data_IF_325118459025
#
_entry.id   IF_325118459025
#
_cell.length_a   1.000
_cell.length_b   1.000
_cell.length_c   1.000
_cell.angle_alpha   90.00
_cell.angle_beta   90.00
_cell.angle_gamma   90.00
#
_symmetry.space_group_name_H-M   'P 1'
#
loop_
_entity.id
_entity.type
_entity.pdbx_description
1 polymer ?
#
# COMPACT_ATOMS: atom_id res chain seq x y z
N UNK A 1 20.36 62.20 -52.98
CA UNK A 1 19.75 63.47 -52.63
C UNK A 1 19.56 63.97 -51.15
N UNK A 2 20.05 64.32 -50.47
CA UNK A 2 20.02 65.15 -48.96
C UNK A 2 19.01 65.45 -48.26
N UNK A 3 19.16 65.71 -47.25
CA UNK A 3 19.95 66.55 -46.06
C UNK A 3 19.58 66.22 -44.89
N UNK A 4 20.11 66.43 -43.67
CA UNK A 4 20.46 67.16 -42.78
C UNK A 4 19.76 66.57 -42.00
N UNK A 5 20.98 65.77 -40.32
CA UNK A 5 21.70 66.86 -39.80
C UNK A 5 20.97 67.08 -38.63
N UNK A 6 21.68 67.07 -37.21
CA UNK A 6 21.67 67.67 -35.95
C UNK A 6 19.97 67.57 -35.26
N UNK A 7 20.05 67.08 -33.97
CA UNK A 7 20.45 67.81 -32.81
C UNK A 7 21.05 66.97 -31.43
N UNK A 8 21.38 66.84 -30.74
CA UNK A 8 22.40 66.65 -29.44
C UNK A 8 21.54 67.43 -28.55
N UNK A 9 21.02 66.39 -27.59
CA UNK A 9 20.96 66.93 -26.16
C UNK A 9 20.81 65.65 -25.19
N UNK A 10 21.82 66.39 -24.49
CA UNK A 10 22.75 65.28 -23.49
C UNK A 10 21.35 65.58 -21.98
N UNK A 11 20.69 65.10 -21.66
CA UNK A 11 20.75 64.98 -20.15
C UNK A 11 19.75 64.24 -19.54
N UNK A 12 20.71 63.40 -18.16
CA UNK A 12 20.11 62.63 -16.97
C UNK A 12 20.02 61.27 -17.14
N UNK A 13 21.67 60.78 -17.16
CA UNK A 13 22.03 59.49 -15.69
C UNK A 13 20.86 59.33 -15.00
N UNK A 14 19.83 58.61 -14.81
CA UNK A 14 19.02 58.25 -13.79
C UNK A 14 19.72 56.73 -13.31
N UNK A 15 20.32 56.62 -12.52
CA UNK A 15 20.56 55.30 -12.05
C UNK A 15 19.66 54.81 -11.25
N UNK A 16 18.77 54.04 -11.43
CA UNK A 16 18.05 53.33 -11.05
C UNK A 16 18.72 51.93 -10.02
N UNK A 17 19.03 51.87 -9.05
CA UNK A 17 18.85 50.45 -8.41
C UNK A 17 17.75 49.68 -8.11
N UNK A 18 17.99 48.48 -8.98
CA UNK A 18 17.09 47.92 -8.12
C UNK A 18 17.60 46.80 -7.37
N UNK A 19 16.74 47.18 -5.92
CA UNK A 19 17.28 46.12 -5.42
C UNK A 19 16.32 45.01 -5.66
N UNK A 20 17.20 43.68 -6.12
CA UNK A 20 16.40 42.45 -6.19
C UNK A 20 16.20 41.75 -4.64
N UNK A 21 15.28 41.78 -4.10
CA UNK A 21 15.37 41.19 -2.82
C UNK A 21 15.13 39.47 -3.02
N UNK A 22 15.71 38.85 -2.97
CA UNK A 22 16.04 37.32 -3.48
C UNK A 22 15.50 36.83 -1.96
N UNK A 23 14.21 36.31 -2.55
CA UNK A 23 13.62 35.74 -2.32
C UNK A 23 13.93 34.04 -1.92
N UNK A 24 14.31 33.56 -0.68
CA UNK A 24 15.01 32.62 -0.33
C UNK A 24 14.24 31.88 -0.44
N UNK A 25 13.54 31.10 -1.59
CA UNK A 25 13.13 29.54 -1.79
C UNK A 25 13.34 28.72 -0.89
N UNK A 26 12.16 28.23 0.18
CA UNK A 26 12.94 27.25 1.21
C UNK A 26 12.83 26.61 0.22
N UNK A 27 14.55 25.87 -0.32
CA UNK A 27 14.66 24.47 -0.37
C UNK A 27 14.14 23.39 0.68
N UNK A 28 12.96 22.67 0.00
CA UNK A 28 12.61 21.60 0.83
C UNK A 28 13.64 20.34 1.06
N UNK A 29 13.88 19.71 2.07
CA UNK A 29 14.83 19.22 2.25
C UNK A 29 14.59 17.66 1.47
N UNK A 30 15.87 16.85 0.54
CA UNK A 30 15.55 15.97 -0.03
C UNK A 30 15.03 14.98 0.96
N UNK A 31 14.51 13.97 0.19
CA UNK A 31 13.89 13.28 0.90
C UNK A 31 14.54 12.26 1.58
N UNK A 32 14.49 11.88 3.09
CA UNK A 32 15.48 11.01 3.84
C UNK A 32 15.28 9.82 3.40
N UNK A 33 16.86 9.08 2.56
CA UNK A 33 16.90 8.16 2.53
C UNK A 33 16.79 7.13 3.50
N UNK A 34 15.82 6.22 3.29
CA UNK A 34 15.49 5.56 4.46
C UNK A 34 16.65 4.27 4.24
N UNK A 35 17.08 3.91 5.48
CA UNK A 35 18.48 2.64 5.24
C UNK A 35 17.66 1.38 4.83
N UNK A 36 18.02 1.15 4.11
CA UNK A 36 18.09 -0.38 3.90
C UNK A 36 17.88 -1.30 4.70
N UNK A 37 17.98 -1.35 5.53
CA UNK A 37 17.90 -2.39 6.61
C UNK A 37 16.82 -2.62 7.42
N UNK A 38 16.45 -1.04 7.41
CA UNK A 38 14.38 -1.07 8.00
C UNK A 38 13.57 -1.25 6.73
N UNK A 39 14.12 -1.32 5.34
CA UNK A 39 13.21 -1.28 4.51
C UNK A 39 13.09 -3.08 4.83
N UNK A 40 14.21 -3.94 4.80
CA UNK A 40 14.31 -5.59 4.71
C UNK A 40 13.46 -5.91 5.81
N UNK A 41 14.04 -5.40 7.15
CA UNK A 41 12.80 -5.91 8.39
C UNK A 41 11.81 -5.65 8.30
N UNK A 42 10.62 -4.35 7.74
CA UNK A 42 9.74 -4.30 7.13
C UNK A 42 9.75 -5.10 6.52
N UNK A 43 9.89 -5.74 5.28
CA UNK A 43 9.66 -6.55 4.29
C UNK A 43 9.62 -7.93 5.03
N UNK A 44 10.69 -8.18 5.92
CA UNK A 44 10.52 -9.22 7.09
C UNK A 44 9.42 -9.38 8.20
N UNK A 45 9.11 -8.40 8.64
CA UNK A 45 7.23 -8.71 9.49
C UNK A 45 6.06 -8.57 8.36
N UNK A 46 6.30 -8.12 6.77
CA UNK A 46 5.11 -8.68 5.85
C UNK A 46 4.88 -10.30 6.17
N UNK A 47 6.40 -10.44 5.46
CA UNK A 47 6.44 -11.85 5.00
C UNK A 47 5.63 -12.72 6.43
N UNK A 48 6.38 -12.50 7.12
CA UNK A 48 6.25 -12.82 8.71
C UNK A 48 4.29 -13.41 8.77
N UNK A 49 4.22 -12.09 8.79
CA UNK A 49 2.52 -11.98 8.89
C UNK A 49 1.26 -13.40 7.57
N UNK A 50 2.64 -12.73 6.64
CA UNK A 50 1.70 -14.04 5.49
C UNK A 50 1.92 -15.64 5.69
N UNK A 51 3.32 -15.64 6.15
CA UNK A 51 3.89 -16.89 6.99
C UNK A 51 2.74 -17.85 7.96
N UNK A 52 2.68 -16.98 9.04
CA UNK A 52 1.77 -17.09 10.12
C UNK A 52 0.14 -17.62 9.60
N UNK A 53 -0.19 -16.56 9.17
CA UNK A 53 -1.57 -16.66 8.66
C UNK A 53 -1.60 -18.02 7.93
N UNK A 54 -0.76 -18.20 6.45
CA UNK A 54 -0.87 -19.10 5.87
C UNK A 54 -0.75 -20.78 6.29
N UNK A 55 0.06 -20.72 7.31
CA UNK A 55 0.26 -21.91 8.36
C UNK A 55 -1.34 -22.35 9.02
N UNK A 56 -1.85 -21.37 9.51
CA UNK A 56 -2.97 -21.50 10.27
C UNK A 56 -4.37 -21.70 9.29
N UNK A 57 -4.08 -21.17 8.05
CA UNK A 57 -4.89 -21.31 7.33
C UNK A 57 -4.91 -22.95 6.71
N UNK A 58 -3.88 -23.32 6.31
CA UNK A 58 -3.37 -24.42 5.70
C UNK A 58 -4.21 -25.74 7.31
N UNK A 59 -3.79 -25.82 8.05
CA UNK A 59 -4.03 -26.21 9.00
C UNK A 59 -5.29 -26.21 9.36
N UNK A 60 -6.43 -25.23 9.45
CA UNK A 60 -7.79 -25.51 9.44
C UNK A 60 -8.23 -25.84 7.84
N UNK A 61 -7.97 -25.43 7.08
CA UNK A 61 -8.32 -26.43 6.08
C UNK A 61 -7.97 -27.84 5.63
N UNK A 62 -7.01 -28.58 6.34
CA UNK A 62 -6.82 -30.05 6.12
C UNK A 62 -7.41 -30.54 7.85
N UNK A 63 -8.10 -29.84 8.75
CA UNK A 63 -8.54 -30.78 9.98
C UNK A 63 -9.93 -30.66 9.81
N UNK A 64 -10.21 -29.60 9.22
CA UNK A 64 -11.91 -29.50 9.69
C UNK A 64 -12.24 -28.28 8.59
N UNK A 65 -12.06 -28.53 7.33
CA UNK A 65 -12.47 -27.72 6.25
C UNK A 65 -12.60 -26.11 5.99
N UNK A 66 -12.76 -26.21 4.96
CA UNK A 66 -13.20 -24.92 4.19
C UNK A 66 -13.95 -23.66 5.41
N UNK A 67 -15.44 -24.52 5.66
CA UNK A 67 -16.15 -23.45 6.53
C UNK A 67 -15.48 -23.20 7.96
N UNK A 68 -14.86 -23.83 8.46
CA UNK A 68 -14.30 -23.89 9.48
C UNK A 68 -12.79 -22.52 9.62
N UNK A 69 -12.28 -22.57 8.53
CA UNK A 69 -11.61 -21.59 8.21
C UNK A 69 -11.22 -20.20 7.62
N UNK A 70 -13.16 -20.11 7.87
CA UNK A 70 -13.73 -19.15 7.82
C UNK A 70 -12.82 -17.99 9.17
N UNK A 71 -12.62 -18.71 10.29
CA UNK A 71 -12.33 -18.18 11.60
C UNK A 71 -11.32 -17.80 11.45
N UNK A 72 -9.90 -18.48 11.29
CA UNK A 72 -8.69 -18.16 10.69
C UNK A 72 -9.08 -16.21 9.72
N UNK A 73 -9.59 -16.55 9.32
CA UNK A 73 -9.96 -15.01 8.82
C UNK A 73 -9.93 -13.93 9.21
N UNK A 74 -11.08 -14.63 10.12
CA UNK A 74 -11.70 -13.22 11.40
C UNK A 74 -11.25 -13.14 12.10
N UNK A 75 -10.48 -14.22 12.71
CA UNK A 75 -9.93 -13.71 14.28
C UNK A 75 -8.94 -14.05 14.45
N UNK A 76 -7.85 -14.87 13.51
CA UNK A 76 -6.43 -15.45 13.56
C UNK A 76 -5.80 -14.65 12.54
N UNK A 77 -6.25 -13.85 11.96
CA UNK A 77 -5.46 -12.88 10.95
C UNK A 77 -5.38 -11.42 11.77
N UNK A 78 -6.30 -10.99 12.39
CA UNK A 78 -6.38 -9.97 13.07
C UNK A 78 -5.39 -9.83 14.39
N UNK A 79 -5.61 -10.95 15.13
CA UNK A 79 -4.72 -11.49 16.37
C UNK A 79 -3.30 -11.37 15.63
N UNK A 80 -3.00 -12.29 14.30
CA UNK A 80 -1.18 -12.25 13.85
C UNK A 80 -0.95 -10.65 14.12
N UNK A 81 -1.65 -10.18 13.53
CA UNK A 81 -1.27 -8.58 12.77
C UNK A 81 -0.96 -7.44 14.09
N UNK A 82 -2.41 -7.82 15.04
CA UNK A 82 -1.63 -6.64 16.48
C UNK A 82 -0.44 -7.25 17.27
N UNK A 83 0.11 -8.50 16.96
CA UNK A 83 0.90 -9.40 17.77
C UNK A 83 2.37 -8.73 17.05
N UNK A 84 2.35 -8.62 16.00
CA UNK A 84 3.30 -8.37 14.63
C UNK A 84 3.27 -6.87 14.78
N UNK A 85 2.31 -6.23 15.05
CA UNK A 85 2.73 -4.55 15.83
C UNK A 85 2.95 -3.96 16.99
N UNK A 86 2.60 -5.09 17.98
CA UNK A 86 2.90 -4.77 19.56
C UNK A 86 4.56 -4.95 19.36
N UNK A 87 5.02 -6.19 18.66
CA UNK A 87 6.53 -6.50 18.94
C UNK A 87 7.40 -5.70 17.97
N UNK A 88 7.34 -4.86 17.00
CA UNK A 88 7.92 -4.07 16.07
C UNK A 88 7.57 -2.57 16.16
N UNK A 89 7.09 -2.51 16.71
CA UNK A 89 6.82 -0.91 16.97
C UNK A 89 6.08 -0.36 15.51
N UNK A 90 4.74 -0.97 14.79
CA UNK A 90 4.73 -0.59 13.94
C UNK A 90 2.68 -1.18 14.19
N UNK A 91 2.33 -0.31 12.52
CA UNK A 91 0.97 -0.92 12.35
C UNK A 91 1.03 -1.85 11.32
N UNK A 92 1.01 -3.19 11.10
CA UNK A 92 0.64 -4.28 10.76
C UNK A 92 -1.04 -4.19 10.09
N UNK A 93 -1.19 -4.45 9.17
CA UNK A 93 -2.37 -4.70 8.28
C UNK A 93 -3.04 -5.27 7.25
N UNK A 94 -3.91 -5.69 7.02
CA UNK A 94 -4.26 -6.21 5.59
C UNK A 94 -5.31 -5.57 4.29
N UNK A 95 -5.25 -4.61 3.29
CA UNK A 95 -6.34 -4.60 2.42
C UNK A 95 -6.50 -4.77 1.75
N UNK A 96 -7.72 -4.94 0.75
CA UNK A 96 -8.29 -5.26 -0.43
C UNK A 96 -8.58 -5.12 -1.61
N UNK A 97 -8.13 -5.28 -2.80
CA UNK A 97 -8.97 -4.96 -3.83
C UNK A 97 -10.58 -4.85 -3.97
N UNK A 98 -10.97 -6.13 -3.58
CA UNK A 98 -12.87 -6.46 -3.48
C UNK A 98 -12.05 -6.77 -1.73
N UNK A 99 -13.17 -5.80 -0.99
CA UNK A 99 -13.00 -6.30 0.54
C UNK A 99 -14.22 -7.33 0.96
N UNK A 100 -13.61 -8.02 1.94
CA UNK A 100 -14.36 -9.24 2.40
C UNK A 100 -14.50 -8.25 3.92
N UNK A 101 -13.77 -7.92 4.98
CA UNK A 101 -14.22 -7.27 6.17
C UNK A 101 -14.19 -5.53 6.06
N UNK A 102 -15.57 -5.26 5.55
CA UNK A 102 -15.24 -3.70 5.53
C UNK A 102 -14.66 -2.51 6.79
N UNK A 103 -14.71 -3.21 7.98
CA UNK A 103 -13.72 -2.55 9.21
C UNK A 103 -12.48 -2.68 8.85
N UNK A 104 -12.14 -3.29 8.45
CA UNK A 104 -10.26 -4.17 8.64
C UNK A 104 -9.77 -3.63 7.49
N UNK A 105 -10.17 -4.13 6.33
CA UNK A 105 -9.92 -4.73 4.88
C UNK A 105 -9.91 -3.25 4.03
N UNK A 106 -10.41 -2.41 3.91
CA UNK A 106 -11.02 -0.89 3.07
C UNK A 106 -9.44 -0.03 3.11
N UNK A 107 -8.72 0.15 1.83
CA UNK A 107 -7.55 1.09 1.32
C UNK A 107 -7.49 2.31 2.03
N UNK A 108 -7.04 3.16 2.11
CA UNK A 108 -6.87 4.61 2.13
C UNK A 108 -6.18 5.29 0.90
N UNK A 109 -6.00 6.51 0.57
CA UNK A 109 -5.22 7.51 -0.42
C UNK A 109 -4.35 6.14 -0.90
N UNK A 110 -2.76 6.07 -0.04
CA UNK A 110 -1.74 5.82 -0.85
C UNK A 110 -1.63 4.47 -0.73
N UNK A 111 -2.55 3.55 -0.16
CA UNK A 111 -2.60 1.99 -0.35
C UNK A 111 -3.65 1.60 -1.31
N UNK A 112 -4.55 2.68 -1.79
CA UNK A 112 -4.98 2.31 -3.08
C UNK A 112 -4.43 2.65 -4.31
N UNK A 113 -3.34 3.68 -4.66
CA UNK A 113 -2.59 3.74 -5.23
C UNK A 113 -1.09 2.68 -5.32
N UNK A 114 -0.72 1.94 -4.08
CA UNK A 114 -0.16 1.03 -4.38
C UNK A 114 -0.83 -0.43 -4.92
N UNK A 115 -2.26 -0.35 -4.66
CA UNK A 115 -3.16 -1.08 -5.24
C UNK A 115 -2.91 -1.76 -6.52
N UNK A 116 -2.93 -0.04 -7.31
CA UNK A 116 -3.10 0.14 -8.67
C UNK A 116 -1.81 -0.02 -9.52
N UNK A 117 -0.82 0.08 -8.72
CA UNK A 117 0.35 0.00 -8.93
C UNK A 117 0.77 -1.34 -9.48
N UNK A 118 0.19 -2.12 -8.28
CA UNK A 118 0.58 -4.07 -8.29
C UNK A 118 0.03 -4.43 -9.39
N UNK A 119 -1.43 -4.09 -9.34
CA UNK A 119 -2.45 -4.83 -10.45
C UNK A 119 -1.62 -4.19 -12.04
N UNK A 120 -0.99 -3.35 -12.17
CA UNK A 120 -0.61 -3.07 -13.34
C UNK A 120 0.98 -4.05 -13.37
N UNK A 121 1.88 -4.25 -12.46
CA UNK A 121 2.59 -5.23 -12.46
C UNK A 121 2.43 -6.61 -13.10
N UNK A 122 1.21 -6.83 -12.16
CA UNK A 122 0.97 -8.22 -12.21
C UNK A 122 0.53 -8.93 -13.41
N UNK A 123 -0.49 -7.93 -14.25
CA UNK A 123 -0.42 -7.70 -15.68
C UNK A 123 0.51 -7.78 -16.41
N UNK A 124 1.60 -7.25 -16.12
CA UNK A 124 2.69 -7.10 -17.02
C UNK A 124 3.59 -8.28 -17.04
N UNK A 125 2.87 -9.53 -16.00
CA UNK A 125 3.64 -10.62 -15.53
C UNK A 125 4.56 -10.92 -14.68
N UNK A 126 4.75 -9.72 -13.99
CA UNK A 126 5.79 -10.09 -12.63
C UNK A 126 5.12 -10.88 -11.66
N UNK A 127 6.25 -11.50 -10.94
CA UNK A 127 5.53 -12.37 -9.93
C UNK A 127 5.34 -11.62 -8.50
N UNK A 128 3.86 -12.12 -8.05
CA UNK A 128 3.46 -11.49 -6.82
C UNK A 128 4.79 -11.70 -5.30
N UNK A 129 5.54 -12.65 -5.41
CA UNK A 129 6.55 -12.33 -4.71
C UNK A 129 7.53 -11.14 -4.68
N UNK A 130 7.96 -10.58 -5.93
CA UNK A 130 8.50 -9.86 -5.57
C UNK A 130 8.12 -7.99 -5.99
N UNK A 131 6.48 -8.29 -5.73
CA UNK A 131 5.93 -7.32 -6.05
C UNK A 131 5.85 -6.24 -4.95
N UNK A 132 6.28 -5.52 -4.56
CA UNK A 132 6.26 -4.48 -3.32
C UNK A 132 6.47 -3.08 -3.78
N UNK A 133 6.01 -2.11 -2.79
CA UNK A 133 6.42 -0.63 -3.12
C UNK A 133 6.48 -0.28 -1.40
N UNK A 134 7.09 0.91 -1.65
CA UNK A 134 7.73 1.59 -0.01
C UNK A 134 7.69 2.83 -0.46
N UNK A 135 7.29 4.08 0.76
CA UNK A 135 7.53 5.07 0.60
C UNK A 135 7.88 6.09 1.58
N UNK A 136 8.78 7.04 1.73
CA UNK A 136 8.55 7.92 3.31
C UNK A 136 7.96 9.22 2.80
N UNK A 137 7.00 8.91 4.22
CA UNK A 137 5.70 10.08 4.32
C UNK A 137 5.48 10.83 5.60
N UNK A 138 5.27 11.84 5.47
CA UNK A 138 4.39 12.70 6.67
C UNK A 138 3.53 12.18 7.52
N UNK A 139 3.21 11.36 8.79
CA UNK A 139 2.37 11.07 9.24
C UNK A 139 1.25 11.60 9.87
N UNK A 140 1.68 13.17 9.55
CA UNK A 140 0.59 13.81 9.86
C UNK A 140 0.84 15.05 11.15
N UNK A 141 1.68 14.51 12.01
CA UNK A 141 2.42 14.67 12.65
C UNK A 141 3.33 15.59 12.85
N UNK A 142 3.95 15.88 11.79
CA UNK A 142 5.59 16.28 11.38
C UNK A 142 6.92 15.25 12.00
N UNK A 143 6.31 13.90 11.83
CA UNK A 143 7.24 13.21 11.56
C UNK A 143 7.60 12.06 10.61
N UNK A 144 8.29 11.65 10.45
CA UNK A 144 8.88 10.54 9.22
C UNK A 144 7.98 9.37 9.32
N UNK A 145 7.41 8.84 8.60
CA UNK A 145 7.14 7.22 8.80
C UNK A 145 7.67 6.43 7.38
N UNK A 146 8.00 4.88 7.33
CA UNK A 146 7.69 4.13 6.44
C UNK A 146 6.51 3.86 5.81
N UNK A 147 6.04 3.57 5.11
CA UNK A 147 4.80 3.32 4.20
C UNK A 147 5.47 1.75 3.60
N UNK A 148 5.34 0.78 3.62
CA UNK A 148 5.38 -0.36 2.93
C UNK A 148 4.02 -1.15 2.54
N UNK A 149 4.15 -1.65 1.69
CA UNK A 149 3.30 -3.13 0.95
C UNK A 149 3.65 -3.78 -0.16
N UNK A 150 3.27 -5.14 0.35
CA UNK A 150 3.50 -6.44 -0.18
C UNK A 150 2.31 -7.10 -1.15
N UNK A 151 1.85 -6.96 -2.05
CA UNK A 151 1.26 -7.77 -2.70
C UNK A 151 0.78 -9.52 -2.56
N UNK A 152 -0.42 -9.59 -2.47
CA UNK A 152 -0.96 -10.82 -2.59
C UNK A 152 -1.86 -11.02 -3.44
N UNK A 153 -1.11 -12.16 -4.55
CA UNK A 153 -1.77 -12.66 -5.21
C UNK A 153 -3.03 -14.35 -4.94
N UNK A 154 -3.95 -14.21 -5.82
CA UNK A 154 -4.89 -15.24 -5.71
C UNK A 154 -3.90 -16.86 -5.79
N UNK A 155 -3.93 -17.69 -4.91
CA UNK A 155 -3.21 -18.57 -5.55
C UNK A 155 -4.51 -20.20 -6.21
N UNK A 156 -4.25 -21.27 -6.52
CA UNK A 156 -5.34 -22.10 -6.86
C UNK A 156 -6.06 -22.24 -5.15
N UNK A 157 -5.51 -22.61 -3.87
CA UNK A 157 -6.13 -22.97 -2.83
C UNK A 157 -6.77 -21.85 -2.67
N UNK A 158 -6.57 -20.33 -2.82
CA UNK A 158 -7.43 -19.41 -2.73
C UNK A 158 -8.78 -19.31 -3.03
N UNK A 159 -9.35 -19.76 -4.07
CA UNK A 159 -10.53 -19.52 -5.26
C UNK A 159 -11.51 -20.86 -4.46
N UNK A 160 -11.51 -21.56 -3.29
CA UNK A 160 -12.69 -22.08 -2.60
C UNK A 160 -13.24 -20.94 -1.47
N UNK A 161 -12.48 -20.04 -1.27
CA UNK A 161 -13.01 -19.22 -0.61
C UNK A 161 -13.18 -17.76 -1.39
N UNK A 162 -12.29 -17.34 -2.59
CA UNK A 162 -12.41 -16.01 -3.31
C UNK A 162 -12.45 -16.57 -4.90
N UNK A 163 -12.74 -17.84 -5.18
CA UNK A 163 -13.39 -17.73 -6.37
C UNK A 163 -14.71 -17.29 -6.82
N UNK A 164 -15.26 -18.07 -7.87
CA UNK A 164 -16.35 -17.64 -8.91
C UNK A 164 -18.12 -18.81 -7.45
N UNK A 165 -19.21 -18.14 -7.76
CA UNK A 165 -20.01 -18.66 -6.93
C UNK A 165 -19.85 -20.12 -7.12
N UNK A 166 -19.53 -20.92 -8.39
CA UNK A 166 -19.28 -22.23 -8.78
C UNK A 166 -18.15 -22.60 -8.10
N UNK A 167 -16.75 -21.96 -7.77
CA UNK A 167 -15.63 -22.43 -7.02
C UNK A 167 -16.47 -22.63 -5.68
N UNK A 168 -17.48 -22.12 -5.14
CA UNK A 168 -17.44 -21.73 -3.53
C UNK A 168 -18.68 -22.67 -3.31
N UNK A 169 -18.18 -23.94 -2.33
CA UNK A 169 -19.28 -24.91 -2.15
C UNK A 169 -20.52 -24.14 -1.51
N UNK A 170 -21.57 -24.53 -1.62
CA UNK A 170 -22.58 -24.09 -0.80
C UNK A 170 -23.02 -23.62 1.08
N UNK A 171 -22.47 -24.74 1.75
CA UNK A 171 -22.49 -24.84 3.46
C UNK A 171 -20.94 -23.24 3.47
N UNK A 172 -20.15 -23.17 2.29
CA UNK A 172 -19.30 -22.31 2.68
C UNK A 172 -19.77 -21.39 2.51
N UNK A 173 -20.09 -20.85 0.84
CA UNK A 173 -21.04 -19.40 0.42
C UNK A 173 -21.90 -19.12 1.70
N UNK A 174 -22.61 -19.95 2.38
CA UNK A 174 -23.32 -19.50 3.23
C UNK A 174 -22.65 -19.21 4.71
N UNK A 175 -21.73 -19.89 5.02
CA UNK A 175 -21.08 -19.08 6.42
C UNK A 175 -20.29 -17.96 6.04
N UNK A 176 -19.56 -17.39 4.53
CA UNK A 176 -19.22 -16.30 4.29
C UNK A 176 -20.39 -15.18 4.42
N UNK A 177 -21.79 -15.55 3.57
CA UNK A 177 -22.54 -14.67 4.17
C UNK A 177 -23.17 -13.96 5.44
N UNK A 178 -23.23 -14.96 6.24
CA UNK A 178 -23.36 -14.49 7.48
C UNK A 178 -22.60 -13.96 8.15
N UNK A 179 -20.89 -14.15 8.27
CA UNK A 179 -19.94 -14.05 8.53
C UNK A 179 -19.61 -12.35 8.18
N UNK A 180 -19.72 -12.11 6.54
CA UNK A 180 -19.54 -11.01 6.28
C UNK A 180 -20.51 -10.69 5.34
N UNK A 181 -21.57 -9.83 5.48
CA UNK A 181 -23.07 -9.87 5.04
C UNK A 181 -22.44 -8.44 3.45
N UNK A 182 -21.52 -8.10 3.67
CA UNK A 182 -20.99 -6.64 2.64
C UNK A 182 -19.83 -7.76 2.18
N UNK A 183 -19.52 -8.75 1.95
CA UNK A 183 -18.26 -9.47 0.95
C UNK A 183 -18.02 -8.84 -0.07
N UNK A 184 -17.48 -8.25 -0.61
CA UNK A 184 -16.93 -8.51 -1.84
C UNK A 184 -15.83 -9.13 -2.86
N UNK A 185 -15.25 -9.68 -1.81
CA UNK A 185 -14.19 -10.25 -2.04
C UNK A 185 -14.44 -11.56 -2.93
N UNK A 186 -15.29 -11.65 -3.75
CA UNK A 186 -15.48 -13.28 -4.35
C UNK A 186 -15.10 -13.44 -5.72
N UNK A 187 -15.07 -14.20 -6.63
CA UNK A 187 -14.82 -13.73 -8.24
C UNK A 187 -13.59 -13.60 -9.06
N UNK A 188 -12.59 -13.87 -8.21
CA UNK A 188 -11.36 -13.62 -8.14
C UNK A 188 -10.75 -15.28 -9.55
N UNK A 189 -9.46 -15.03 -10.33
CA UNK A 189 -9.05 -16.01 -11.12
C UNK A 189 -7.30 -15.61 -10.04
N UNK A 190 -6.88 -16.94 -10.44
CA UNK A 190 -5.85 -17.68 -10.11
C UNK A 190 -4.91 -16.42 -10.91
N UNK A 191 -3.87 -15.85 -10.07
CA UNK A 191 -3.02 -14.67 -10.30
C UNK A 191 -3.35 -13.07 -9.97
N UNK A 192 -4.56 -13.42 -10.15
CA UNK A 192 -4.93 -11.52 -9.60
C UNK A 192 -4.47 -11.28 -8.62
N UNK A 193 -4.42 -10.21 -8.19
CA UNK A 193 -3.92 -9.24 -7.19
C UNK A 193 -5.72 -9.27 -6.11
N UNK A 194 -5.30 -9.85 -4.60
CA UNK A 194 -6.46 -9.74 -4.07
C UNK A 194 -6.20 -8.79 -3.06
N UNK A 195 -5.02 -8.14 -2.71
CA UNK A 195 -4.72 -6.86 -2.16
C UNK A 195 -3.18 -6.49 -1.33
N UNK A 196 -2.95 -6.20 -0.66
CA UNK A 196 -1.64 -6.35 0.44
C UNK A 196 -1.59 -6.34 1.45
N UNK A 197 -0.79 -7.01 2.04
CA UNK A 197 -0.02 -6.71 3.34
C UNK A 197 0.59 -5.25 3.73
N UNK A 198 0.22 -4.62 4.59
CA UNK A 198 0.71 -2.90 4.70
C UNK A 198 1.53 -2.94 6.17
N UNK A 199 2.57 -2.35 6.19
CA UNK A 199 3.13 -2.15 7.20
C UNK A 199 3.61 -0.44 7.22
N UNK A 200 3.25 0.04 8.06
CA UNK A 200 3.55 1.12 8.37
C UNK A 200 4.58 1.64 10.19
N UNK A 201 5.43 2.00 9.76
CA UNK A 201 6.32 2.42 10.90
C UNK A 201 7.45 3.26 11.15
N UNK A 202 6.95 4.20 12.69
CA UNK A 202 8.14 5.45 12.93
C UNK A 202 9.10 5.41 12.18
N UNK A 203 9.75 6.67 11.63
CA UNK A 203 10.92 6.69 11.13
C UNK A 203 11.71 7.91 12.14
N UNK A 204 13.09 7.14 12.61
CA UNK A 204 14.13 8.39 13.89
C UNK A 204 13.54 10.19 13.39
#
# INVERSE_FOLDING_TARGET
MNFFQKFIDNRFLGLLLVTVTGIAGAQSAPPSTVDASVVQSTRGIAGELLGQLGQKLKAAMSTDGPVAAVGVCKESAPAIARQLSIANDAKVTRVGTRVRNQNMGVPNAWQKEALTQFEARLSQGEKAADVEYWQVADNGHGKSELRYAKAIAIQPQCLSCHGSAQDIAAPLAEKLRIEYPNDQATGYSVGQLRGAVVVTRPLP
#
